data_IF_791657990354
#
_entry.id   IF_791657990354
#
_cell.length_a   1.000
_cell.length_b   1.000
_cell.length_c   1.000
_cell.angle_alpha   90.00
_cell.angle_beta   90.00
_cell.angle_gamma   90.00
#
_symmetry.space_group_name_H-M   'P 1'
#
loop_
_entity.id
_entity.type
_entity.pdbx_description
1 polymer ?
#
# COMPACT_ATOMS: atom_id res chain seq x y z
N UNK A 1 -31.26 -19.58 2.56
CA UNK A 1 -30.74 -20.24 2.12
C UNK A 1 -31.30 -21.68 2.39
N UNK A 2 -31.04 -23.06 1.56
CA UNK A 2 -31.76 -24.50 1.61
C UNK A 2 -30.77 -25.45 2.21
N UNK A 3 -30.54 -26.08 3.04
CA UNK A 3 -29.62 -27.07 3.47
C UNK A 3 -29.91 -28.79 2.35
N UNK A 4 -29.09 -28.81 1.77
CA UNK A 4 -29.22 -29.82 0.13
C UNK A 4 -28.78 -30.77 0.79
N UNK A 5 -28.53 -31.17 2.04
CA UNK A 5 -27.55 -32.45 2.91
C UNK A 5 -28.95 -33.48 2.61
N UNK A 6 -28.23 -34.79 2.34
CA UNK A 6 -29.31 -35.87 1.96
C UNK A 6 -30.26 -36.26 2.30
N UNK A 7 -30.08 -36.15 4.00
CA UNK A 7 -31.18 -35.93 4.92
C UNK A 7 -31.70 -35.07 5.56
N UNK A 8 -31.47 -33.52 5.24
CA UNK A 8 -32.06 -32.69 5.55
C UNK A 8 -32.85 -31.66 4.93
N UNK A 9 -33.83 -30.80 5.20
CA UNK A 9 -34.17 -29.64 4.27
C UNK A 9 -34.70 -28.32 5.46
N UNK A 10 -33.94 -28.12 5.93
CA UNK A 10 -34.10 -27.28 6.58
C UNK A 10 -33.64 -25.73 5.87
N UNK A 11 -34.18 -24.58 6.26
CA UNK A 11 -34.37 -23.31 5.29
C UNK A 11 -33.76 -22.20 6.51
N UNK A 12 -32.70 -21.23 6.16
CA UNK A 12 -32.15 -20.37 7.05
C UNK A 12 -32.23 -18.64 6.22
N UNK A 13 -32.88 -18.06 6.96
CA UNK A 13 -32.19 -16.76 6.99
C UNK A 13 -30.60 -15.96 6.61
N UNK A 14 -29.94 -16.44 7.75
CA UNK A 14 -28.59 -16.00 8.07
C UNK A 14 -27.89 -17.17 7.71
N UNK A 15 -26.52 -16.55 6.50
CA UNK A 15 -25.39 -17.92 6.67
C UNK A 15 -24.51 -18.07 7.73
N UNK A 16 -24.98 -17.64 8.88
CA UNK A 16 -23.92 -17.94 9.78
C UNK A 16 -24.79 -18.85 10.63
N UNK A 17 -25.70 -19.24 10.20
CA UNK A 17 -26.67 -19.85 11.10
C UNK A 17 -26.80 -21.39 10.43
N UNK A 18 -27.30 -21.13 8.90
CA UNK A 18 -26.90 -21.98 7.75
C UNK A 18 -25.61 -22.89 8.46
N UNK A 19 -24.47 -21.84 8.26
CA UNK A 19 -23.12 -22.42 8.19
C UNK A 19 -23.07 -23.60 9.43
N UNK A 20 -23.59 -22.57 10.50
CA UNK A 20 -23.44 -23.59 11.68
C UNK A 20 -24.46 -24.70 11.31
N UNK A 21 -25.79 -24.71 10.86
CA UNK A 21 -26.57 -25.84 10.91
C UNK A 21 -25.86 -26.99 9.95
N UNK A 22 -25.55 -26.99 8.90
CA UNK A 22 -24.35 -27.63 8.13
C UNK A 22 -23.08 -28.04 8.96
N UNK A 23 -22.37 -27.26 9.58
CA UNK A 23 -21.26 -27.62 10.34
C UNK A 23 -22.13 -29.36 11.47
N UNK A 24 -23.12 -28.75 11.47
CA UNK A 24 -23.57 -30.00 12.76
C UNK A 24 -23.79 -31.27 12.01
N UNK A 25 -24.02 -31.51 10.42
CA UNK A 25 -23.61 -32.67 9.80
C UNK A 25 -22.39 -33.82 10.32
N UNK A 26 -21.50 -32.48 10.09
CA UNK A 26 -19.95 -32.94 10.41
C UNK A 26 -19.80 -33.91 11.04
N UNK A 27 -20.37 -33.49 12.42
CA UNK A 27 -20.00 -33.22 13.87
C UNK A 27 -20.69 -34.39 14.58
N UNK A 28 -22.00 -34.35 14.35
CA UNK A 28 -22.39 -35.62 14.56
C UNK A 28 -22.65 -36.97 13.74
N UNK A 29 -22.87 -36.64 12.91
CA UNK A 29 -22.38 -38.03 11.93
C UNK A 29 -21.07 -38.50 11.81
N UNK A 30 -20.93 -39.84 11.69
CA UNK A 30 -19.54 -40.52 11.61
C UNK A 30 -18.94 -40.35 9.47
N UNK A 31 -19.39 -39.10 9.34
CA UNK A 31 -19.03 -38.86 8.35
C UNK A 31 -17.70 -38.61 8.02
N UNK A 32 -17.12 -39.42 7.39
CA UNK A 32 -15.77 -40.02 6.44
C UNK A 32 -15.87 -39.19 4.82
N UNK A 33 -17.01 -38.67 4.57
CA UNK A 33 -17.33 -38.03 3.40
C UNK A 33 -18.78 -36.83 3.02
N UNK A 34 -18.96 -36.50 2.33
CA UNK A 34 -19.49 -35.06 2.21
C UNK A 34 -20.82 -35.88 1.64
N UNK A 35 -22.27 -35.68 1.81
CA UNK A 35 -23.74 -36.38 1.59
C UNK A 35 -24.56 -35.21 1.16
N UNK A 36 -23.93 -33.88 0.51
CA UNK A 36 -24.62 -33.09 -0.24
C UNK A 36 -25.08 -33.15 -1.56
N UNK A 37 -26.89 -33.06 -1.88
CA UNK A 37 -27.03 -33.64 -3.15
C UNK A 37 -26.29 -32.54 -4.27
N UNK A 38 -26.47 -33.65 -5.15
CA UNK A 38 -25.48 -33.37 -6.61
C UNK A 38 -24.02 -32.79 -6.73
N UNK A 39 -23.41 -33.18 -5.27
CA UNK A 39 -21.68 -32.63 -5.15
C UNK A 39 -21.00 -34.09 -5.96
N UNK A 40 -20.29 -34.02 -7.04
CA UNK A 40 -19.26 -34.92 -7.89
C UNK A 40 -18.05 -34.91 -6.94
N UNK A 41 -17.44 -34.98 -5.79
CA UNK A 41 -16.68 -34.79 -5.14
C UNK A 41 -17.43 -36.39 -3.85
N UNK A 42 -18.31 -37.19 -4.31
CA UNK A 42 -19.11 -38.32 -3.03
C UNK A 42 -18.50 -39.09 -2.99
N UNK A 43 -17.71 -39.43 -4.11
CA UNK A 43 -17.09 -40.35 -4.13
C UNK A 43 -15.73 -41.00 -3.86
N UNK A 44 -14.26 -40.15 -3.27
CA UNK A 44 -13.06 -40.41 -3.52
C UNK A 44 -12.67 -40.59 -1.84
N UNK A 45 -12.43 -41.50 -1.12
CA UNK A 45 -11.47 -41.98 0.19
C UNK A 45 -12.12 -41.29 1.03
N UNK A 46 -12.13 -41.63 2.54
CA UNK A 46 -12.58 -41.59 3.65
C UNK A 46 -11.05 -40.29 3.75
N UNK A 47 -11.56 -39.55 4.22
CA UNK A 47 -11.86 -37.70 4.37
C UNK A 47 -11.41 -37.47 5.66
N UNK A 48 -10.55 -36.63 6.28
CA UNK A 48 -10.32 -35.94 7.29
C UNK A 48 -11.29 -35.04 7.58
N UNK A 49 -12.16 -35.08 9.03
CA UNK A 49 -13.36 -34.57 9.28
C UNK A 49 -12.54 -32.80 9.07
N UNK A 50 -11.70 -32.37 9.12
CA UNK A 50 -10.57 -30.70 8.90
C UNK A 50 -11.00 -30.84 7.61
N UNK A 51 -10.90 -31.73 6.43
CA UNK A 51 -10.63 -31.31 5.53
C UNK A 51 -12.82 -31.63 4.76
N UNK A 52 -12.86 -32.53 5.46
CA UNK A 52 -14.39 -32.25 4.94
C UNK A 52 -15.45 -30.86 5.36
N UNK A 53 -14.56 -29.96 6.68
CA UNK A 53 -15.26 -29.05 7.18
C UNK A 53 -15.04 -27.86 6.22
N UNK A 54 -13.52 -28.10 5.13
CA UNK A 54 -12.85 -27.34 4.38
C UNK A 54 -13.91 -27.16 2.87
N UNK A 55 -14.06 -28.48 2.69
CA UNK A 55 -14.53 -28.50 1.58
C UNK A 55 -16.41 -28.16 1.29
N UNK A 56 -16.91 -28.34 2.78
CA UNK A 56 -18.49 -27.77 2.82
C UNK A 56 -18.56 -26.14 2.89
N UNK A 57 -17.79 -25.63 3.26
CA UNK A 57 -17.60 -24.04 2.85
C UNK A 57 -17.56 -23.69 1.57
N UNK A 58 -17.11 -24.91 0.66
CA UNK A 58 -17.52 -24.40 -0.75
C UNK A 58 -19.36 -24.13 -0.97
N UNK A 59 -19.85 -25.07 -0.08
CA UNK A 59 -21.40 -25.11 -0.53
C UNK A 59 -22.25 -23.95 0.23
N UNK A 60 -21.58 -23.59 1.14
CA UNK A 60 -22.05 -22.71 2.05
C UNK A 60 -21.66 -21.67 1.81
N UNK A 61 -20.51 -21.11 0.85
CA UNK A 61 -19.50 -20.04 0.72
C UNK A 61 -19.41 -18.96 1.93
N UNK A 62 -19.12 -19.86 2.83
CA UNK A 62 -18.34 -19.12 4.22
C UNK A 62 -17.41 -18.78 3.70
N UNK A 63 -17.38 -17.45 4.36
CA UNK A 63 -16.14 -17.03 4.48
C UNK A 63 -15.60 -16.23 6.08
N UNK A 64 -15.16 -17.42 7.40
CA UNK A 64 -14.99 -16.91 8.22
C UNK A 64 -13.97 -16.01 8.37
N UNK A 65 -12.83 -15.84 7.83
CA UNK A 65 -11.63 -15.46 7.94
C UNK A 65 -11.80 -14.02 6.80
N UNK A 66 -11.53 -12.99 8.01
CA UNK A 66 -11.72 -11.35 7.47
C UNK A 66 -10.67 -10.88 7.99
N UNK A 67 -10.34 -10.06 6.58
CA UNK A 67 -9.26 -9.67 6.62
C UNK A 67 -9.63 -7.79 7.74
N UNK A 68 -8.52 -7.91 8.55
CA UNK A 68 -8.54 -6.35 9.61
C UNK A 68 -8.67 -5.36 8.79
N UNK A 69 -7.96 -4.99 7.28
CA UNK A 69 -7.26 -4.18 6.87
C UNK A 69 -7.88 -3.49 5.75
N UNK A 70 -8.81 -4.57 5.52
CA UNK A 70 -9.37 -4.53 4.27
C UNK A 70 -10.86 -5.37 4.28
N UNK A 71 -11.28 -4.82 3.15
CA UNK A 71 -13.10 -6.12 3.57
C UNK A 71 -13.36 -7.39 2.68
N UNK A 72 -12.07 -8.03 2.36
CA UNK A 72 -11.50 -9.15 1.73
C UNK A 72 -12.16 -10.13 3.32
N UNK A 73 -12.38 -11.21 2.53
CA UNK A 73 -13.23 -12.50 3.68
C UNK A 73 -12.62 -13.66 2.32
N UNK A 74 -12.19 -14.91 3.65
CA UNK A 74 -11.65 -15.91 3.22
C UNK A 74 -12.24 -16.95 3.51
N UNK A 75 -12.44 -18.17 2.78
CA UNK A 75 -12.89 -19.37 3.38
C UNK A 75 -11.81 -20.07 4.30
N UNK A 76 -10.65 -19.88 4.11
CA UNK A 76 -9.57 -20.40 4.41
C UNK A 76 -8.28 -19.67 5.43
N UNK A 77 -8.09 -20.00 6.32
CA UNK A 77 -6.62 -19.21 7.15
C UNK A 77 -5.53 -18.71 6.55
N UNK A 78 -5.27 -19.96 5.75
CA UNK A 78 -3.78 -19.95 4.91
C UNK A 78 -3.90 -18.85 3.94
N UNK A 79 -4.99 -18.51 3.40
CA UNK A 79 -5.56 -17.55 2.18
C UNK A 79 -5.37 -16.68 3.04
N UNK A 80 -6.32 -15.86 4.45
CA UNK A 80 -5.75 -14.94 5.07
C UNK A 80 -4.18 -14.69 5.22
N UNK A 81 -4.00 -15.48 5.96
CA UNK A 81 -2.30 -15.21 6.15
C UNK A 81 -1.21 -15.05 5.44
N UNK A 82 -1.34 -15.08 3.84
CA UNK A 82 -1.02 -15.29 2.70
C UNK A 82 -1.33 -13.82 2.38
N UNK A 83 -2.26 -13.28 2.10
CA UNK A 83 -3.42 -11.90 1.86
C UNK A 83 -2.47 -11.28 3.32
N UNK A 84 -2.15 -11.04 4.01
CA UNK A 84 -1.92 -10.32 5.49
C UNK A 84 -0.63 -9.70 5.26
N UNK A 85 0.15 -10.69 4.50
CA UNK A 85 1.47 -10.36 4.17
C UNK A 85 1.85 -9.13 2.82
N UNK A 86 0.59 -9.22 2.19
CA UNK A 86 0.67 -8.07 1.06
C UNK A 86 1.16 -7.00 1.82
N UNK A 87 -0.27 -7.13 3.11
CA UNK A 87 -0.79 -5.98 3.44
C UNK A 87 1.15 -5.03 4.28
N UNK A 88 1.60 -6.08 4.94
CA UNK A 88 3.07 -6.19 5.49
C UNK A 88 4.08 -5.55 4.24
N UNK A 89 3.90 -6.03 3.55
CA UNK A 89 4.76 -5.80 1.64
C UNK A 89 4.58 -4.15 1.48
N UNK A 90 3.24 -3.72 1.18
CA UNK A 90 2.29 -2.57 0.45
C UNK A 90 3.02 -1.39 1.85
N UNK A 91 2.80 -1.82 3.59
CA UNK A 91 3.63 -0.92 4.40
C UNK A 91 4.94 -0.56 4.29
N UNK A 92 5.60 -1.70 3.64
CA UNK A 92 7.08 -1.75 3.67
C UNK A 92 7.91 -1.28 2.95
N UNK A 93 6.91 -0.83 1.70
CA UNK A 93 6.90 0.47 0.07
C UNK A 93 6.61 1.29 0.48
N UNK A 94 5.78 1.65 1.53
CA UNK A 94 5.17 3.15 1.57
C UNK A 94 6.00 3.01 2.21
N UNK A 95 6.73 3.23 3.79
CA UNK A 95 7.88 3.16 4.38
C UNK A 95 9.04 3.89 3.77
N UNK A 96 9.54 3.22 2.85
CA UNK A 96 10.75 3.36 1.58
C UNK A 96 10.90 4.61 1.15
N UNK A 97 9.30 4.66 0.45
CA UNK A 97 9.20 5.42 -0.59
C UNK A 97 9.08 6.90 0.58
N UNK A 98 8.31 7.23 1.64
CA UNK A 98 8.08 7.91 2.72
C UNK A 98 9.62 8.63 2.91
N UNK A 99 10.42 7.69 3.69
CA UNK A 99 11.69 7.88 3.69
C UNK A 99 12.71 8.05 2.56
N UNK A 100 12.21 8.02 1.06
CA UNK A 100 12.88 8.55 0.10
C UNK A 100 12.63 9.93 0.09
N UNK A 101 11.50 10.28 -0.05
CA UNK A 101 10.23 11.63 -0.27
C UNK A 101 11.12 12.41 0.88
N UNK A 102 11.32 12.54 2.09
CA UNK A 102 11.94 12.62 3.14
C UNK A 102 13.40 13.54 3.05
N UNK A 103 14.22 12.36 2.11
CA UNK A 103 15.49 12.88 2.22
C UNK A 103 15.99 13.64 0.74
N UNK A 104 14.92 13.30 -0.31
CA UNK A 104 14.95 14.31 -1.29
C UNK A 104 14.43 15.48 -0.88
N UNK A 105 13.41 15.94 0.11
CA UNK A 105 13.03 17.01 0.29
C UNK A 105 14.20 17.71 1.32
N UNK A 106 14.92 17.39 2.01
CA UNK A 106 15.97 17.87 2.82
C UNK A 106 16.75 18.33 1.72
N UNK A 107 17.82 17.41 0.72
CA UNK A 107 18.50 17.83 -0.16
C UNK A 107 18.28 19.25 -1.13
N UNK A 108 16.98 19.19 -1.55
CA UNK A 108 16.16 20.64 -1.98
C UNK A 108 16.42 21.74 -1.24
N UNK A 109 16.00 21.56 0.00
CA UNK A 109 16.32 22.74 1.11
C UNK A 109 17.62 23.09 1.09
N UNK A 110 18.97 22.35 0.94
CA UNK A 110 20.28 23.05 1.52
C UNK A 110 20.84 23.59 -0.21
N UNK A 111 20.02 22.34 -1.47
CA UNK A 111 20.52 23.22 -2.77
C UNK A 111 20.04 24.64 -2.57
N UNK A 112 18.92 25.33 -2.34
CA UNK A 112 18.26 26.16 -1.95
C UNK A 112 18.86 27.52 -1.48
N UNK A 113 19.09 26.95 0.28
CA UNK A 113 20.33 27.93 0.56
C UNK A 113 21.13 28.18 0.15
N UNK A 114 22.13 26.95 -0.13
CA UNK A 114 23.97 27.52 -1.10
C UNK A 114 23.21 28.52 -2.51
N UNK A 115 22.53 27.73 -3.12
CA UNK A 115 21.65 29.38 -4.19
C UNK A 115 21.57 29.99 -3.90
N UNK A 116 20.59 30.71 -2.65
CA UNK A 116 20.85 32.18 -1.92
C UNK A 116 22.50 32.55 -1.39
N UNK A 117 22.76 32.09 -1.20
CA UNK A 117 24.39 32.49 -0.08
C UNK A 117 25.02 32.54 -1.89
N UNK A 118 25.07 31.93 -2.73
CA UNK A 118 25.74 32.13 -3.95
C UNK A 118 25.43 33.57 -4.72
N UNK A 119 23.80 33.81 -4.49
CA UNK A 119 22.90 35.14 -5.37
C UNK A 119 23.51 35.98 -4.34
N UNK A 120 23.58 35.69 -2.60
CA UNK A 120 23.95 37.37 -2.14
C UNK A 120 25.34 37.35 -2.10
N UNK A 121 26.60 36.73 -2.25
CA UNK A 121 27.87 36.52 -2.55
C UNK A 121 27.87 37.66 -3.92
N UNK A 122 27.25 36.99 -5.24
CA UNK A 122 27.42 38.02 -6.53
C UNK A 122 26.66 39.30 -6.37
N UNK A 123 25.37 39.63 -5.69
CA UNK A 123 25.11 40.87 -5.22
C UNK A 123 26.14 41.74 -4.60
N UNK A 124 26.55 41.23 -3.72
CA UNK A 124 28.15 41.62 -2.95
C UNK A 124 28.84 42.32 -3.81
N UNK A 125 29.71 41.30 -4.51
CA UNK A 125 30.74 41.58 -5.50
C UNK A 125 30.37 42.89 -6.25
N UNK A 126 28.86 42.79 -7.15
CA UNK A 126 28.33 43.76 -8.04
C UNK A 126 28.58 45.08 -7.15
N UNK A 127 28.36 45.22 -6.22
CA UNK A 127 27.85 46.46 -5.27
C UNK A 127 29.44 46.73 -4.86
N UNK A 128 30.46 46.04 -5.07
CA UNK A 128 31.87 46.65 -4.84
C UNK A 128 32.48 46.70 -5.85
N UNK A 129 32.48 46.14 -7.09
CA UNK A 129 32.63 46.37 -8.16
C UNK A 129 32.04 48.01 -8.85
N UNK A 130 30.73 48.40 -8.77
CA UNK A 130 30.28 49.70 -8.77
C UNK A 130 31.14 51.03 -8.09
N UNK A 131 31.36 50.08 -6.90
CA UNK A 131 32.11 51.51 -5.86
C UNK A 131 33.36 51.53 -6.77
N UNK A 132 34.24 50.34 -6.75
CA UNK A 132 35.52 50.37 -7.65
C UNK A 132 35.68 51.45 -8.74
N UNK A 133 34.60 50.74 -9.45
CA UNK A 133 34.38 51.85 -10.98
C UNK A 133 34.34 53.34 -10.90
N UNK A 134 33.25 53.31 -9.64
CA UNK A 134 32.81 54.83 -9.64
C UNK A 134 34.64 55.48 -8.76
N UNK A 135 34.96 54.93 -8.28
CA UNK A 135 36.63 55.49 -7.59
C UNK A 135 37.19 55.87 -8.46
N UNK A 136 37.66 54.52 -9.82
CA UNK A 136 38.38 54.60 -10.72
C UNK A 136 38.33 55.84 -11.58
N UNK A 137 36.75 55.51 -11.77
CA UNK A 137 36.18 56.93 -12.85
C UNK A 137 36.13 58.35 -12.33
N UNK A 138 36.47 58.39 -10.66
CA UNK A 138 37.07 59.57 -10.35
C UNK A 138 38.23 60.18 -10.13
N UNK A 139 39.41 59.22 -10.18
CA UNK A 139 40.69 59.28 -10.38
C UNK A 139 41.55 59.38 -11.54
N UNK A 140 40.38 58.72 -12.53
CA UNK A 140 41.37 59.24 -14.86
C UNK A 140 40.96 60.56 -14.15
N UNK A 141 41.98 61.55 -13.97
CA UNK A 141 42.58 63.04 -14.78
C UNK A 141 42.20 62.56 -16.38
N UNK A 142 41.04 63.60 -16.52
CA UNK A 142 41.07 63.70 -18.22
C UNK A 142 41.85 64.64 -19.07
N UNK A 143 41.88 63.73 -20.05
CA UNK A 143 43.82 64.66 -20.61
C UNK A 143 42.74 66.27 -20.69
N UNK A 144 43.77 67.16 -20.78
CA UNK A 144 42.78 68.42 -21.41
C UNK A 144 43.11 68.26 -23.30
N UNK A 145 41.96 68.57 -23.50
CA UNK A 145 42.03 69.15 -24.74
C UNK A 145 42.55 70.28 -25.24
N UNK A 146 43.92 70.28 -25.49
CA UNK A 146 44.17 71.13 -26.72
C UNK A 146 43.57 71.41 -27.84
N UNK A 147 43.00 71.95 -28.25
CA UNK A 147 42.28 72.23 -29.53
C UNK A 147 43.30 73.09 -29.85
N UNK A 148 43.90 72.95 -30.38
CA UNK A 148 45.05 73.72 -31.56
C UNK A 148 44.38 74.11 -32.77
N UNK A 149 44.12 75.43 -32.49
CA UNK A 149 43.36 75.98 -34.34
C UNK A 149 44.35 76.92 -34.73
N UNK A 150 44.81 76.71 -36.02
CA UNK A 150 45.21 77.17 -37.01
C UNK A 150 45.99 78.45 -36.64
#
# INVERSE_FOLDING_TARGET
MECRWNSCKEQFNDQKDFSAHVNKHIRDSDAKACQWRECTRMNEKKISRCTLLMHIRMHTREKPFKCKLCPKEYSRSDALSKHTKTHEQLAADENIYIKKLSYLSTLQIEHDLLLKEAQQMYKRLMVENDILIKYICSNIRRPKRIYRSV
#
